data_IF_673399528395
#
_entry.id   IF_673399528395
#
_cell.length_a   1.000
_cell.length_b   1.000
_cell.length_c   1.000
_cell.angle_alpha   90.00
_cell.angle_beta   90.00
_cell.angle_gamma   90.00
#
_symmetry.space_group_name_H-M   'P 1'
#
loop_
_entity.id
_entity.type
_entity.pdbx_description
1 polymer ?
#
# COMPACT_ATOMS: atom_id res chain seq x y z
N UNK A 1 18.80 -0.73 -23.68
CA UNK A 1 17.52 -1.14 -22.91
C UNK A 1 17.18 -2.65 -23.78
N UNK A 2 17.59 -4.06 -23.70
CA UNK A 2 17.31 -4.87 -24.60
C UNK A 2 15.73 -5.09 -23.67
N UNK A 3 14.82 -4.13 -24.16
CA UNK A 3 13.56 -4.36 -23.79
C UNK A 3 13.11 -5.47 -23.96
N UNK A 4 12.22 -6.30 -22.89
CA UNK A 4 11.24 -7.58 -22.90
C UNK A 4 10.40 -7.29 -23.48
N UNK A 5 9.80 -8.11 -24.64
CA UNK A 5 8.78 -7.31 -25.52
C UNK A 5 7.17 -7.58 -24.73
N UNK A 6 6.69 -6.93 -24.85
CA UNK A 6 5.24 -6.16 -24.39
C UNK A 6 5.26 -6.22 -23.34
N UNK A 7 6.27 -5.90 -22.92
CA UNK A 7 6.00 -5.37 -21.34
C UNK A 7 6.36 -3.94 -20.75
N UNK A 8 5.40 -2.88 -19.74
CA UNK A 8 5.32 -1.41 -19.49
C UNK A 8 6.48 -1.40 -19.11
N UNK A 9 7.25 -0.29 -18.59
CA UNK A 9 8.55 0.48 -18.34
C UNK A 9 8.27 0.90 -17.34
N UNK A 10 9.19 1.79 -16.16
CA UNK A 10 8.93 2.96 -15.41
C UNK A 10 10.68 3.21 -15.08
N UNK A 11 11.21 4.13 -15.20
CA UNK A 11 12.41 4.73 -14.44
C UNK A 11 12.36 5.36 -13.29
N UNK A 12 13.43 5.26 -12.93
CA UNK A 12 13.67 6.11 -11.39
C UNK A 12 15.30 6.94 -11.67
N UNK A 13 15.21 8.17 -10.72
CA UNK A 13 16.15 8.86 -11.16
C UNK A 13 15.92 9.71 -12.81
N UNK A 14 14.55 9.91 -13.11
CA UNK A 14 14.88 10.05 -14.60
C UNK A 14 15.28 11.90 -14.55
N UNK A 15 15.88 12.56 -15.81
CA UNK A 15 16.08 11.55 -16.89
C UNK A 15 17.22 10.54 -17.09
N UNK A 16 18.05 11.10 -16.24
CA UNK A 16 19.93 11.02 -16.49
C UNK A 16 20.33 9.42 -15.79
N UNK A 17 19.65 9.16 -14.86
CA UNK A 17 19.41 7.54 -14.23
C UNK A 17 20.46 8.37 -12.78
N UNK A 18 20.23 9.74 -12.43
CA UNK A 18 21.15 10.38 -11.24
C UNK A 18 19.88 10.93 -10.54
N UNK A 19 20.67 11.53 -9.18
CA UNK A 19 20.26 11.90 -7.78
C UNK A 19 20.31 13.60 -9.22
N UNK A 20 19.02 14.94 -8.54
CA UNK A 20 19.14 15.81 -8.82
C UNK A 20 19.99 16.92 -7.85
N UNK A 21 21.41 16.64 -7.94
CA UNK A 21 22.39 17.33 -7.02
C UNK A 21 22.51 18.82 -7.92
N UNK A 22 22.32 18.83 -9.19
CA UNK A 22 22.39 19.72 -9.97
C UNK A 22 21.51 20.47 -10.85
N UNK A 23 21.27 21.58 -11.66
CA UNK A 23 20.45 22.09 -12.49
C UNK A 23 19.88 21.15 -13.41
N UNK A 24 19.33 20.42 -14.14
CA UNK A 24 18.89 19.75 -15.14
C UNK A 24 18.90 20.31 -16.60
N UNK A 25 19.32 20.27 -17.72
CA UNK A 25 18.96 21.27 -18.64
C UNK A 25 17.41 20.90 -19.18
N UNK A 26 16.98 21.47 -19.34
CA UNK A 26 15.55 21.49 -19.19
C UNK A 26 15.10 21.87 -20.72
N UNK A 27 16.08 21.73 -21.59
CA UNK A 27 16.03 22.04 -23.46
C UNK A 27 16.16 20.59 -23.86
N UNK A 28 16.71 19.78 -22.95
CA UNK A 28 16.98 18.42 -23.30
C UNK A 28 15.41 17.41 -23.15
N UNK A 29 15.04 16.83 -24.43
CA UNK A 29 14.46 15.65 -23.81
C UNK A 29 14.68 15.02 -22.67
N UNK A 30 13.35 14.64 -22.16
CA UNK A 30 12.96 13.91 -20.86
C UNK A 30 13.39 11.95 -21.53
N UNK A 31 12.84 11.93 -22.87
CA UNK A 31 13.04 9.96 -23.06
C UNK A 31 14.40 10.57 -24.35
N UNK A 32 15.25 9.44 -24.13
CA UNK A 32 16.23 8.87 -25.34
C UNK A 32 15.78 8.58 -26.34
N UNK A 33 15.72 8.57 -27.41
CA UNK A 33 15.51 8.47 -29.02
C UNK A 33 15.23 7.08 -29.12
N UNK A 34 15.55 6.13 -28.21
CA UNK A 34 15.16 4.67 -28.26
C UNK A 34 14.57 4.80 -27.32
N UNK A 35 14.30 5.15 -26.05
CA UNK A 35 13.00 5.47 -25.34
C UNK A 35 11.66 5.52 -25.42
N UNK A 36 11.96 6.71 -26.64
CA UNK A 36 10.52 7.51 -27.51
C UNK A 36 9.63 6.36 -28.33
N UNK A 37 10.30 5.48 -28.42
CA UNK A 37 10.35 4.30 -29.42
C UNK A 37 8.84 3.42 -29.14
N UNK A 38 9.01 3.48 -27.46
CA UNK A 38 8.46 2.72 -26.50
C UNK A 38 7.63 3.69 -25.25
N UNK A 39 7.47 4.76 -26.06
CA UNK A 39 6.61 5.94 -24.99
C UNK A 39 5.67 5.18 -24.98
N UNK A 40 4.54 4.51 -25.42
CA UNK A 40 3.40 3.89 -24.93
C UNK A 40 3.30 3.18 -24.28
N UNK A 41 4.47 2.04 -23.71
CA UNK A 41 4.44 1.14 -22.72
C UNK A 41 5.31 2.01 -21.41
N UNK A 42 5.81 3.23 -21.67
CA UNK A 42 6.11 4.03 -20.22
C UNK A 42 4.94 4.01 -18.95
N UNK A 43 5.03 3.67 -18.20
CA UNK A 43 4.09 3.71 -17.26
C UNK A 43 4.42 4.90 -16.03
N UNK A 44 5.21 5.10 -15.83
CA UNK A 44 5.61 6.08 -14.95
C UNK A 44 7.45 6.69 -14.87
N UNK A 45 7.45 7.78 -14.59
CA UNK A 45 8.48 8.44 -14.20
C UNK A 45 8.90 8.66 -12.69
N UNK A 46 9.92 8.44 -12.19
CA UNK A 46 10.18 9.22 -10.92
C UNK A 46 11.44 10.14 -10.93
N UNK A 47 11.68 11.52 -10.89
CA UNK A 47 12.17 12.31 -10.81
C UNK A 47 12.86 12.59 -9.69
N UNK A 48 14.53 12.72 -9.56
CA UNK A 48 15.34 12.37 -8.43
C UNK A 48 15.07 11.52 -7.82
N UNK A 49 15.27 11.56 -6.17
CA UNK A 49 15.56 10.02 -5.75
C UNK A 49 16.19 10.91 -4.29
N UNK A 50 15.07 11.37 -3.02
CA UNK A 50 15.57 11.35 -1.89
C UNK A 50 16.11 13.09 -1.34
N UNK A 51 16.09 13.77 -2.56
CA UNK A 51 16.62 15.35 -2.27
C UNK A 51 15.82 16.35 -1.30
N UNK A 52 17.04 16.75 -0.77
CA UNK A 52 16.63 18.02 0.32
C UNK A 52 15.80 19.13 -0.50
N UNK A 53 14.62 19.36 0.31
CA UNK A 53 13.70 20.61 -0.48
C UNK A 53 14.58 21.69 -0.36
N UNK A 54 14.26 22.64 -1.83
CA UNK A 54 14.56 23.92 -2.00
C UNK A 54 13.46 24.07 -3.40
N UNK A 55 13.47 25.63 -3.10
CA UNK A 55 12.71 26.48 -4.26
C UNK A 55 13.34 25.59 -5.68
N UNK A 56 14.95 25.55 -5.57
CA UNK A 56 15.46 25.44 -6.90
C UNK A 56 14.99 23.96 -7.13
N UNK A 57 15.20 23.21 -6.68
CA UNK A 57 14.81 21.34 -6.66
C UNK A 57 12.99 21.47 -7.62
N UNK A 58 12.80 22.53 -6.39
CA UNK A 58 11.19 22.74 -6.92
C UNK A 58 10.55 23.17 -8.45
N UNK A 59 11.69 24.18 -8.80
CA UNK A 59 11.02 24.56 -10.16
C UNK A 59 11.71 23.40 -11.18
N UNK A 60 12.69 22.80 -10.66
CA UNK A 60 13.50 21.66 -11.72
C UNK A 60 12.26 21.00 -12.14
N UNK A 61 11.77 20.17 -10.81
CA UNK A 61 11.07 19.25 -11.07
C UNK A 61 9.46 19.50 -12.02
N UNK A 62 9.35 20.85 -11.95
CA UNK A 62 7.95 21.27 -12.44
C UNK A 62 8.83 21.10 -13.88
N UNK A 63 10.10 22.01 -14.01
CA UNK A 63 10.00 21.81 -15.56
C UNK A 63 10.28 20.52 -16.23
N UNK A 64 10.82 19.34 -15.82
CA UNK A 64 10.96 17.66 -15.91
C UNK A 64 9.60 17.27 -15.89
N UNK A 65 8.35 17.75 -15.22
CA UNK A 65 6.99 17.24 -15.31
C UNK A 65 6.47 17.87 -16.60
N UNK A 66 6.55 19.28 -16.75
CA UNK A 66 6.19 19.98 -17.98
C UNK A 66 6.67 19.35 -19.29
N UNK A 67 7.59 18.82 -19.15
CA UNK A 67 8.39 18.37 -20.41
C UNK A 67 8.12 16.65 -20.84
N UNK A 68 7.80 15.82 -19.95
CA UNK A 68 7.46 14.52 -19.48
C UNK A 68 6.22 14.73 -20.29
N UNK A 69 5.07 15.34 -20.19
CA UNK A 69 3.95 15.61 -20.24
C UNK A 69 3.33 15.85 -22.20
N UNK A 70 4.87 16.32 -22.47
CA UNK A 70 4.63 16.92 -24.27
C UNK A 70 5.22 15.19 -24.79
N UNK A 71 5.98 14.54 -23.75
CA UNK A 71 7.15 13.76 -24.86
C UNK A 71 5.94 11.92 -24.69
N UNK A 72 5.29 12.22 -23.31
CA UNK A 72 4.76 10.89 -22.91
C UNK A 72 3.82 11.08 -21.80
N UNK A 73 1.98 12.12 -22.87
CA UNK A 73 1.24 12.00 -21.85
C UNK A 73 0.62 11.15 -20.67
N UNK A 74 0.40 10.30 -21.40
CA UNK A 74 0.34 8.65 -20.65
C UNK A 74 1.00 8.50 -19.04
N UNK A 75 2.30 8.72 -19.45
CA UNK A 75 3.23 8.43 -18.37
C UNK A 75 2.76 9.29 -17.01
N UNK A 76 2.81 8.49 -15.88
CA UNK A 76 3.11 9.64 -14.66
C UNK A 76 4.09 9.86 -14.04
N UNK A 77 3.87 11.31 -13.64
CA UNK A 77 5.36 11.83 -13.10
C UNK A 77 5.22 11.77 -11.96
N UNK A 78 6.10 11.37 -11.19
CA UNK A 78 6.53 11.79 -9.86
C UNK A 78 8.05 11.87 -8.82
N UNK A 79 7.96 11.66 -7.79
CA UNK A 79 9.49 11.63 -7.25
C UNK A 79 9.52 10.86 -5.76
N UNK A 80 10.44 10.26 -5.54
CA UNK A 80 10.96 9.79 -4.37
C UNK A 80 11.28 10.37 -2.95
N UNK A 81 11.10 10.67 -1.81
CA UNK A 81 11.22 11.30 -0.56
C UNK A 81 11.16 10.04 -0.16
N UNK A 82 12.36 9.80 1.15
CA UNK A 82 11.99 9.25 2.61
C UNK A 82 10.36 9.80 3.39
N UNK A 83 9.66 9.04 4.18
CA UNK A 83 8.52 9.09 4.47
C UNK A 83 8.54 10.86 5.50
N UNK A 84 9.61 11.15 6.10
CA UNK A 84 10.27 11.64 6.93
C UNK A 84 10.48 13.08 6.53
N UNK A 85 11.18 13.25 4.87
CA UNK A 85 12.67 14.15 4.51
C UNK A 85 11.65 15.39 4.47
N UNK A 86 10.59 15.46 3.59
CA UNK A 86 9.73 16.62 3.43
C UNK A 86 8.68 17.29 4.44
N UNK A 87 9.04 18.55 4.87
CA UNK A 87 7.70 18.72 5.31
C UNK A 87 6.14 18.84 4.47
N UNK A 88 5.28 18.65 5.55
CA UNK A 88 3.85 18.59 5.05
C UNK A 88 3.69 20.10 4.20
N UNK A 89 4.33 21.45 4.65
CA UNK A 89 4.96 22.76 3.81
C UNK A 89 5.58 22.52 2.41
N UNK A 90 6.14 21.64 2.35
CA UNK A 90 7.39 21.06 1.11
C UNK A 90 6.41 20.42 0.14
N UNK A 91 5.75 19.31 0.82
CA UNK A 91 5.29 18.71 -0.11
C UNK A 91 4.21 19.47 -0.83
N UNK A 92 3.22 20.31 -0.41
CA UNK A 92 2.22 21.09 -0.65
C UNK A 92 2.58 22.23 -1.64
N UNK A 93 4.02 22.65 -1.54
CA UNK A 93 5.24 23.98 -2.36
C UNK A 93 5.03 23.35 -3.68
N UNK A 94 5.79 21.75 -3.77
CA UNK A 94 6.37 21.18 -4.62
C UNK A 94 5.06 20.24 -5.29
N UNK A 95 3.80 20.23 -4.68
CA UNK A 95 2.41 19.38 -5.63
C UNK A 95 1.93 20.83 -5.80
N UNK A 96 2.04 22.02 -5.31
CA UNK A 96 1.40 23.11 -6.49
C UNK A 96 2.11 23.44 -7.57
N UNK A 97 3.48 23.67 -7.49
CA UNK A 97 4.31 23.45 -8.63
C UNK A 97 4.15 23.15 -9.07
N UNK A 98 4.87 21.61 -9.09
CA UNK A 98 5.38 20.27 -9.75
C UNK A 98 4.42 19.83 -10.41
N UNK A 99 3.02 20.06 -10.28
CA UNK A 99 1.48 18.84 -11.15
C UNK A 99 1.92 17.80 -11.02
N UNK A 100 2.52 17.18 -9.84
CA UNK A 100 2.41 15.51 -10.05
C UNK A 100 1.21 14.59 -10.02
N UNK A 101 1.82 13.54 -10.80
CA UNK A 101 0.29 12.48 -10.99
C UNK A 101 0.23 11.63 -9.92
N UNK A 102 1.36 11.57 -8.53
CA UNK A 102 0.93 10.72 -7.64
C UNK A 102 2.45 11.00 -6.27
N UNK A 103 2.05 11.01 -5.22
CA UNK A 103 2.78 10.85 -4.49
C UNK A 103 2.91 9.36 -3.84
N UNK A 104 4.76 9.91 -4.21
CA UNK A 104 5.49 8.37 -3.43
C UNK A 104 6.25 8.94 -2.58
N UNK A 105 6.86 7.88 -1.91
CA UNK A 105 7.73 7.47 -0.88
C UNK A 105 8.32 6.28 -0.85
N UNK A 106 9.64 6.31 0.24
CA UNK A 106 10.13 4.95 0.61
C UNK A 106 10.30 5.20 2.37
N UNK A 107 10.08 3.80 2.54
CA UNK A 107 10.63 3.42 4.18
C UNK A 107 10.27 2.41 4.76
N UNK A 108 11.83 1.91 5.11
CA UNK A 108 11.84 0.37 5.82
C UNK A 108 11.81 0.57 7.13
N UNK A 109 10.74 -0.78 7.55
CA UNK A 109 10.40 -0.70 8.70
C UNK A 109 10.82 -1.44 9.60
N UNK A 110 11.48 -2.35 9.18
CA UNK A 110 12.15 -3.80 9.84
C UNK A 110 13.50 -3.61 10.26
N UNK A 111 14.15 -4.19 10.53
CA UNK A 111 15.71 -4.17 11.19
C UNK A 111 15.70 -4.83 12.70
N UNK A 112 17.28 -5.17 12.67
CA UNK A 112 17.22 -6.03 14.27
C UNK A 112 16.76 -5.32 15.60
N UNK A 113 16.81 -4.02 15.35
CA UNK A 113 16.15 -3.47 16.62
C UNK A 113 14.97 -2.71 16.52
N UNK A 114 14.46 -3.23 15.69
CA UNK A 114 12.87 -2.87 15.21
C UNK A 114 12.26 -3.88 16.26
N UNK A 115 11.34 -2.77 17.23
CA UNK A 115 10.39 -3.44 17.82
C UNK A 115 9.04 -2.75 18.04
N UNK A 116 7.60 -3.84 17.73
CA UNK A 116 6.85 -3.29 17.30
C UNK A 116 5.79 -4.47 18.33
N UNK A 117 5.36 -3.67 19.04
CA UNK A 117 4.59 -4.63 20.56
C UNK A 117 3.41 -4.58 19.71
N UNK A 118 3.31 -6.14 20.04
CA UNK A 118 1.67 -6.53 19.74
C UNK A 118 1.21 -6.67 17.93
N UNK A 119 2.80 -6.11 17.16
CA UNK A 119 2.77 -6.02 15.99
C UNK A 119 1.75 -4.49 15.30
N UNK A 120 1.93 -3.74 16.32
CA UNK A 120 1.58 -2.60 16.07
C UNK A 120 2.74 -1.34 15.47
N UNK A 121 2.53 -1.36 14.24
CA UNK A 121 3.77 -0.39 13.32
C UNK A 121 3.72 0.44 12.94
N UNK A 122 3.18 1.47 14.04
CA UNK A 122 2.89 2.91 14.25
C UNK A 122 3.61 3.66 12.94
N UNK A 123 4.87 3.43 13.08
CA UNK A 123 5.37 3.76 11.60
C UNK A 123 5.00 3.90 10.42
N UNK A 124 4.95 2.86 10.21
CA UNK A 124 3.82 2.34 8.70
C UNK A 124 2.65 2.98 8.80
N UNK A 125 1.73 3.50 9.98
CA UNK A 125 0.47 3.90 9.74
C UNK A 125 0.35 5.27 9.50
N UNK A 126 1.39 6.36 10.40
CA UNK A 126 1.91 7.37 10.46
C UNK A 126 2.09 7.56 9.17
N UNK A 127 3.10 7.09 8.54
CA UNK A 127 3.58 7.42 7.15
C UNK A 127 2.51 7.63 5.83
N UNK A 128 1.88 6.07 5.74
CA UNK A 128 0.83 5.88 4.68
C UNK A 128 -0.50 7.25 4.99
N UNK A 129 -0.63 7.36 6.76
CA UNK A 129 -1.89 8.19 6.67
C UNK A 129 -1.46 9.67 6.16
N UNK A 130 -0.39 10.42 6.67
CA UNK A 130 0.20 11.32 5.91
C UNK A 130 0.06 11.72 4.61
N UNK A 131 0.69 10.66 4.18
CA UNK A 131 0.74 10.79 2.52
C UNK A 131 -0.66 10.72 1.66
N UNK A 132 -1.52 9.52 2.49
CA UNK A 132 -2.84 9.65 1.72
C UNK A 132 -3.10 10.91 1.95
N UNK A 133 -3.40 11.72 3.21
CA UNK A 133 -4.15 12.85 3.84
C UNK A 133 -3.73 14.17 2.87
N UNK A 134 -2.38 14.22 2.13
CA UNK A 134 -1.89 15.31 1.15
C UNK A 134 -2.17 14.42 0.19
N UNK A 135 -2.23 13.31 -0.18
CA UNK A 135 -2.49 13.13 -2.03
C UNK A 135 -4.05 13.26 -2.13
N UNK A 136 -5.29 13.11 -0.67
CA UNK A 136 -6.44 13.87 -1.13
C UNK A 136 -6.50 14.90 -1.17
N UNK A 137 -5.80 15.85 -1.06
CA UNK A 137 -5.72 17.30 -0.77
C UNK A 137 -5.71 17.79 -2.33
N UNK A 138 -4.96 16.70 -3.17
CA UNK A 138 -4.96 17.19 -4.36
C UNK A 138 -3.90 18.46 -4.65
N UNK A 139 -3.51 18.85 -6.08
CA UNK A 139 -2.02 19.41 -6.25
C UNK A 139 -2.92 21.20 -5.48
N UNK A 140 -4.03 21.41 -5.48
CA UNK A 140 -4.74 22.85 -5.44
C UNK A 140 -4.75 22.80 -3.99
N UNK A 141 -4.75 21.51 -2.99
CA UNK A 141 -5.04 21.29 -1.89
C UNK A 141 -6.78 21.81 -1.55
N UNK A 142 -7.83 21.90 -3.08
CA UNK A 142 -9.12 21.79 -2.55
C UNK A 142 -9.56 20.80 -2.18
N UNK A 143 -9.03 19.35 -2.49
CA UNK A 143 -9.93 18.17 -1.99
C UNK A 143 -10.71 18.10 -3.38
N UNK A 144 -10.95 18.32 -4.39
CA UNK A 144 -11.63 18.77 -5.54
C UNK A 144 -10.67 17.22 -6.55
N UNK A 145 -9.50 17.34 -6.75
CA UNK A 145 -8.52 16.45 -7.54
C UNK A 145 -7.76 15.65 -6.71
N UNK A 146 -8.15 14.88 -5.80
CA UNK A 146 -6.76 13.93 -5.22
C UNK A 146 -6.01 13.07 -6.46
N UNK A 147 -4.44 12.97 -5.88
CA UNK A 147 -3.83 12.30 -6.61
C UNK A 147 -3.99 10.80 -5.88
N UNK A 148 -3.35 10.12 -6.44
CA UNK A 148 -2.58 8.95 -6.37
C UNK A 148 -1.67 8.76 -5.68
N UNK A 149 -1.07 7.89 -4.71
CA UNK A 149 -0.32 7.65 -3.49
C UNK A 149 0.34 6.10 -3.92
N UNK A 150 1.02 5.88 -3.27
CA UNK A 150 2.54 4.71 -2.85
C UNK A 150 3.28 5.04 -2.25
N UNK A 151 4.17 3.77 -1.73
CA UNK A 151 5.21 3.37 -1.58
C UNK A 151 6.08 2.54 -1.93
N UNK A 152 7.32 2.44 -1.99
CA UNK A 152 8.55 1.50 -2.31
C UNK A 152 8.27 0.50 -1.16
N UNK A 153 8.55 -0.84 -1.77
CA UNK A 153 8.20 -1.94 -0.66
C UNK A 153 10.09 -2.44 -0.44
N UNK A 154 10.46 -3.34 0.55
CA UNK A 154 11.46 -3.90 1.14
C UNK A 154 11.88 -5.15 -0.06
N UNK A 155 12.75 -4.88 -0.77
CA UNK A 155 13.17 -6.09 -1.10
C UNK A 155 15.01 -6.43 -0.74
N UNK A 156 15.57 -5.73 -0.04
CA UNK A 156 16.81 -6.36 0.71
C UNK A 156 16.83 -6.74 2.10
N UNK A 157 17.91 -7.36 2.82
CA UNK A 157 17.79 -7.03 3.85
C UNK A 157 18.62 -6.27 4.99
N UNK A 158 17.98 -5.69 5.93
CA UNK A 158 18.25 -4.24 6.57
C UNK A 158 19.23 -4.95 8.33
N UNK A 159 19.80 -3.34 8.37
CA UNK A 159 21.02 -3.98 9.36
C UNK A 159 20.34 -3.99 11.03
N UNK A 160 20.67 -3.04 11.79
CA UNK A 160 20.60 -2.58 12.98
C UNK A 160 19.58 -1.64 13.02
N UNK A 161 19.52 -0.43 11.66
CA UNK A 161 18.21 0.41 11.54
C UNK A 161 17.60 -0.07 10.25
N UNK A 162 16.50 0.44 10.73
CA UNK A 162 15.79 -0.07 8.98
C UNK A 162 15.98 0.61 7.60
N UNK A 163 17.01 1.74 7.28
CA UNK A 163 16.80 2.31 6.31
C UNK A 163 18.57 1.86 5.77
N UNK A 164 19.41 1.11 6.45
CA UNK A 164 20.98 0.40 6.65
C UNK A 164 20.29 -0.79 5.77
N UNK A 165 20.94 -0.69 4.50
CA UNK A 165 21.28 -2.16 3.71
C UNK A 165 22.25 -2.88 3.92
N UNK A 166 22.70 -3.62 3.72
CA UNK A 166 23.80 -4.49 4.30
C UNK A 166 23.76 -5.35 5.42
N UNK A 167 22.69 -5.72 5.82
CA UNK A 167 22.20 -5.90 7.20
C UNK A 167 21.77 -7.76 7.19
N UNK A 168 21.77 -8.53 8.19
CA UNK A 168 21.28 -10.09 8.06
C UNK A 168 20.17 -9.74 8.89
N UNK A 169 18.68 -8.56 8.53
CA UNK A 169 17.31 -8.89 8.75
C UNK A 169 16.75 -9.88 8.01
N UNK A 170 16.02 -10.08 7.80
CA UNK A 170 15.13 -11.17 7.08
C UNK A 170 13.64 -11.01 7.47
N UNK A 171 12.63 -10.50 6.50
CA UNK A 171 11.27 -10.20 7.33
C UNK A 171 10.46 -11.48 7.27
N UNK A 172 9.35 -11.33 7.96
CA UNK A 172 9.25 -12.32 8.10
C UNK A 172 7.29 -12.30 7.28
N UNK A 173 6.91 -13.73 6.76
CA UNK A 173 5.74 -13.08 5.95
C UNK A 173 5.06 -12.31 6.45
N UNK A 174 4.37 -12.15 7.49
CA UNK A 174 3.04 -11.09 7.95
C UNK A 174 4.35 -9.77 7.58
N UNK A 175 5.24 -9.36 8.20
CA UNK A 175 6.44 -8.30 7.62
C UNK A 175 6.07 -7.98 6.55
N UNK A 176 6.26 -9.05 5.89
CA UNK A 176 6.13 -9.04 4.33
C UNK A 176 4.87 -8.30 3.88
N UNK A 177 3.76 -9.10 4.04
CA UNK A 177 2.17 -8.77 3.46
C UNK A 177 1.69 -7.71 4.07
N UNK A 178 1.92 -7.10 5.58
CA UNK A 178 1.88 -5.77 6.14
C UNK A 178 1.46 -4.55 5.28
N UNK A 179 2.61 -4.24 5.14
CA UNK A 179 3.46 -3.09 4.22
C UNK A 179 2.14 -3.03 2.83
N UNK A 180 1.86 -3.60 1.71
CA UNK A 180 1.33 -3.67 0.80
C UNK A 180 -0.22 -3.51 1.43
N UNK A 181 -0.93 -4.55 2.29
CA UNK A 181 -2.30 -4.03 2.27
C UNK A 181 -2.18 -3.12 3.14
N UNK A 182 -1.58 -2.57 4.33
CA UNK A 182 -1.85 -1.32 4.73
C UNK A 182 -2.55 -0.14 3.81
N UNK A 183 -1.19 0.07 3.30
CA UNK A 183 -0.88 1.09 2.03
C UNK A 183 -2.80 0.47 0.85
N UNK A 184 -2.60 -0.60 0.33
CA UNK A 184 -3.79 -0.42 -0.16
C UNK A 184 -5.24 -0.32 0.65
N UNK A 185 -5.31 -0.29 2.14
CA UNK A 185 -6.47 -0.34 2.78
C UNK A 185 -6.95 1.25 3.21
N UNK A 186 -5.58 2.10 3.14
CA UNK A 186 -5.70 3.21 2.85
C UNK A 186 -5.97 4.06 1.53
N UNK A 187 -6.09 3.28 0.44
CA UNK A 187 -6.14 3.34 -0.62
C UNK A 187 -5.10 3.56 -1.50
N UNK A 188 -3.87 3.86 -1.19
CA UNK A 188 -2.92 3.55 -2.44
C UNK A 188 -3.03 2.67 -3.74
N UNK A 189 -2.18 3.08 -4.45
CA UNK A 189 -2.20 2.87 -5.78
C UNK A 189 -1.62 2.26 -6.58
N UNK A 190 -0.01 2.43 -5.89
CA UNK A 190 1.58 2.16 -6.41
C UNK A 190 2.01 2.06 -5.29
N UNK A 191 2.60 0.13 -5.52
CA UNK A 191 3.65 0.19 -4.85
C UNK A 191 4.67 -0.41 -5.70
N UNK A 192 6.11 -0.16 -5.36
CA UNK A 192 7.48 -0.50 -6.01
C UNK A 192 8.15 -0.92 -4.97
N UNK A 193 9.04 -2.23 -5.58
CA UNK A 193 9.86 -2.78 -5.03
C UNK A 193 11.34 -2.57 -4.98
N UNK A 194 12.00 -2.35 -3.91
CA UNK A 194 13.83 -1.98 -4.11
C UNK A 194 14.11 -2.49 -2.99
N UNK A 195 14.60 -3.95 -3.65
CA UNK A 195 15.30 -3.89 -4.99
C UNK A 195 15.34 -5.39 -5.95
N UNK A 196 15.19 -5.45 -7.13
CA UNK A 196 15.59 -6.73 -7.47
C UNK A 196 16.55 -6.13 -8.89
N UNK A 197 17.49 -7.34 -8.50
CA UNK A 197 18.81 -7.27 -9.24
C UNK A 197 19.23 -8.44 -9.65
N UNK A 198 19.13 -8.23 -11.22
CA UNK A 198 19.87 -9.91 -11.71
C UNK A 198 21.06 -10.49 -11.26
N UNK A 199 22.22 -9.47 -11.06
CA UNK A 199 23.56 -9.98 -10.19
C UNK A 199 22.97 -10.08 -8.66
N UNK A 200 22.59 -10.70 -8.04
CA UNK A 200 22.24 -11.13 -6.65
C UNK A 200 23.10 -10.30 -5.80
N UNK A 201 22.65 -8.76 -5.10
CA UNK A 201 23.52 -8.16 -4.47
C UNK A 201 23.30 -8.94 -3.37
N UNK A 202 24.28 -9.20 -1.93
CA UNK A 202 24.58 -10.03 -1.19
C UNK A 202 23.31 -9.77 -0.03
N UNK A 203 23.04 -8.92 0.01
CA UNK A 203 21.55 -8.47 0.99
C UNK A 203 20.36 -8.74 -0.07
N UNK A 204 19.99 -9.59 -1.03
CA UNK A 204 18.49 -9.67 -1.74
C UNK A 204 18.07 -10.02 -1.10
N UNK A 205 17.02 -9.97 -0.70
CA UNK A 205 15.41 -10.82 -0.18
C UNK A 205 14.97 -11.74 -1.52
N UNK A 206 15.40 -11.64 -3.03
CA UNK A 206 14.89 -11.63 -3.77
C UNK A 206 15.76 -13.28 -4.50
N UNK A 207 16.95 -12.65 -4.90
CA UNK A 207 17.75 -14.00 -5.49
C UNK A 207 18.68 -13.83 -4.25
N UNK A 208 19.23 -15.28 -4.41
CA UNK A 208 20.54 -15.95 -3.26
C UNK A 208 22.08 -15.78 -4.70
N UNK A 209 22.60 -15.03 -4.13
CA UNK A 209 23.98 -14.68 -4.70
C UNK A 209 25.05 -16.07 -4.65
N UNK A 210 24.16 -17.62 -5.03
CA UNK A 210 24.56 -18.55 -5.09
C UNK A 210 25.09 -18.70 -7.18
N UNK A 211 26.07 -19.54 -7.19
CA UNK A 211 26.04 -19.66 -9.14
C UNK A 211 24.87 -19.93 -9.58
N UNK A 212 23.67 -20.51 -9.30
CA UNK A 212 22.71 -20.92 -9.72
C UNK A 212 21.50 -19.67 -9.76
N UNK A 213 21.84 -18.47 -9.03
CA UNK A 213 20.55 -17.41 -8.68
C UNK A 213 19.34 -17.71 -8.08
N UNK A 214 19.30 -18.93 -7.23
CA UNK A 214 18.34 -19.26 -6.97
C UNK A 214 17.45 -18.14 -6.27
N UNK A 215 16.03 -18.39 -6.33
CA UNK A 215 14.81 -17.86 -5.82
C UNK A 215 14.85 -17.74 -4.75
N UNK A 216 14.69 -16.92 -2.99
CA UNK A 216 14.95 -17.27 -1.59
C UNK A 216 13.13 -17.31 -1.00
N UNK A 217 12.72 -18.05 -0.34
CA UNK A 217 11.58 -17.83 0.44
C UNK A 217 10.59 -16.71 0.34
N UNK A 218 11.27 -15.79 0.87
CA UNK A 218 11.22 -14.21 0.51
C UNK A 218 10.27 -13.50 -0.71
N UNK A 219 11.29 -13.83 -1.95
CA UNK A 219 10.96 -13.98 -3.32
C UNK A 219 9.60 -14.83 -3.98
N UNK A 220 9.14 -16.01 -3.04
CA UNK A 220 7.94 -17.19 -3.15
C UNK A 220 6.85 -16.00 -2.38
N UNK A 221 7.05 -15.39 -1.63
CA UNK A 221 6.21 -14.56 -0.99
C UNK A 221 5.56 -13.29 -1.23
N UNK A 222 6.54 -13.10 -2.34
CA UNK A 222 6.53 -11.68 -2.97
C UNK A 222 5.56 -12.39 -4.21
N UNK A 223 5.82 -13.30 -5.00
CA UNK A 223 5.01 -13.87 -5.72
C UNK A 223 3.69 -13.97 -5.82
N UNK A 224 3.41 -14.76 -4.41
CA UNK A 224 2.25 -15.46 -3.87
C UNK A 224 1.51 -13.71 -3.39
N UNK A 225 1.99 -12.42 -2.86
CA UNK A 225 1.56 -11.50 -2.57
C UNK A 225 0.90 -10.40 -4.09
N UNK A 226 2.15 -10.31 -5.44
CA UNK A 226 1.65 -10.11 -6.10
C UNK A 226 0.84 -10.48 -7.29
N UNK A 227 0.36 -11.72 -6.77
CA UNK A 227 -0.84 -12.90 -7.24
C UNK A 227 -2.09 -12.25 -6.56
N UNK A 228 -1.43 -11.98 -5.46
CA UNK A 228 -3.06 -11.12 -4.83
C UNK A 228 -3.49 -9.66 -5.00
N UNK A 229 -2.39 -9.39 -5.20
CA UNK A 229 -2.24 -7.85 -5.94
C UNK A 229 -3.28 -7.89 -7.42
N UNK A 230 -2.62 -8.99 -8.11
CA UNK A 230 -3.28 -8.91 -9.36
C UNK A 230 -4.59 -9.58 -9.34
N UNK A 231 -5.46 -10.26 -8.24
CA UNK A 231 -6.68 -10.58 -7.65
C UNK A 231 -7.68 -9.17 -7.29
N UNK A 232 -6.65 -8.90 -6.73
CA UNK A 232 -7.37 -7.54 -5.70
C UNK A 232 -7.61 -6.12 -6.79
N UNK A 233 -6.83 -6.17 -7.64
CA UNK A 233 -6.38 -4.62 -8.60
C UNK A 233 -7.56 -4.16 -9.61
N UNK A 234 -8.14 -5.43 -10.04
CA UNK A 234 -9.63 -5.19 -11.03
C UNK A 234 -10.50 -4.32 -9.90
N UNK A 235 -10.76 -4.44 -8.50
CA UNK A 235 -11.59 -3.76 -7.67
C UNK A 235 -10.95 -2.63 -7.12
N UNK A 236 -9.66 -2.97 -6.68
CA UNK A 236 -9.62 -1.39 -6.02
C UNK A 236 -8.80 -0.14 -6.81
N UNK A 237 -8.80 -0.53 -7.85
CA UNK A 237 -7.83 0.57 -8.62
C UNK A 237 -9.13 1.69 -9.17
N UNK A 238 -10.57 1.02 -9.06
CA UNK A 238 -11.68 1.68 -9.58
C UNK A 238 -12.36 1.96 -8.12
N UNK A 239 -11.73 2.52 -7.10
CA UNK A 239 -12.00 2.95 -5.81
C UNK A 239 -11.54 4.20 -5.43
N UNK A 240 -11.93 5.65 -5.23
CA UNK A 240 -11.20 6.16 -4.30
C UNK A 240 -11.48 5.76 -2.73
N UNK A 241 -10.24 6.54 -2.06
CA UNK A 241 -10.00 6.54 -0.75
C UNK A 241 -11.13 7.63 0.03
N UNK A 242 -12.52 7.35 1.11
CA UNK A 242 -13.30 7.88 1.52
C UNK A 242 -12.72 8.31 3.53
N UNK A 243 -12.62 7.05 3.58
CA UNK A 243 -12.34 7.42 5.52
C UNK A 243 -11.10 6.09 5.94
N UNK A 244 -10.47 6.21 6.65
CA UNK A 244 -9.71 5.36 7.24
C UNK A 244 -10.06 5.11 9.00
N UNK A 245 -9.23 3.66 9.83
CA UNK A 245 -9.94 3.86 11.38
C UNK A 245 -9.11 2.74 11.53
N UNK A 246 -8.94 2.53 12.99
CA UNK A 246 -7.97 1.44 13.23
C UNK A 246 -9.11 0.89 14.56
N UNK A 247 -8.64 -0.39 14.70
CA UNK A 247 -9.23 -1.14 15.99
C UNK A 247 -7.57 -1.41 16.49
N UNK A 248 -7.39 -0.82 17.98
CA UNK A 248 -6.13 -1.02 18.32
C UNK A 248 -6.25 -2.57 19.06
N UNK A 249 -4.69 -3.07 18.89
CA UNK A 249 -4.81 -4.68 19.75
C UNK A 249 -4.10 -4.46 20.91
N UNK A 250 -3.85 -5.18 21.22
CA UNK A 250 -3.26 -5.47 22.67
C UNK A 250 -1.77 -6.12 22.49
N UNK A 251 -0.82 -6.10 23.80
CA UNK A 251 0.45 -6.55 24.03
C UNK A 251 0.36 -7.10 25.21
N UNK A 252 1.40 -7.75 26.00
CA UNK A 252 1.58 -7.93 27.28
C UNK A 252 1.83 -7.29 28.43
N UNK A 253 2.29 -5.74 27.44
CA UNK A 253 2.12 -4.45 28.32
C UNK A 253 1.48 -3.60 28.96
N UNK A 254 0.06 -3.86 27.97
CA UNK A 254 -1.49 -3.41 28.03
C UNK A 254 -2.28 -3.13 26.40
N UNK A 255 -2.44 -1.98 26.25
CA UNK A 255 -3.04 -1.47 25.04
C UNK A 255 -1.60 -1.82 23.48
N UNK A 256 -2.06 -1.87 22.48
CA UNK A 256 -1.37 -0.80 21.36
C UNK A 256 -0.96 0.29 21.39
N UNK A 257 0.18 0.73 20.93
CA UNK A 257 0.06 2.22 21.07
C UNK A 257 -0.68 2.94 19.94
N UNK A 258 -1.49 4.20 20.50
CA UNK A 258 -2.00 4.47 19.13
C UNK A 258 -1.23 5.27 18.04
N UNK A 259 -1.39 5.05 16.67
CA UNK A 259 -1.06 6.24 15.85
C UNK A 259 -2.21 6.97 14.97
N UNK A 260 -1.24 7.81 14.51
CA UNK A 260 -2.27 8.85 14.17
C UNK A 260 -3.70 9.20 13.45
N UNK A 261 -3.52 7.29 12.94
CA UNK A 261 -4.97 6.49 12.41
C UNK A 261 -5.99 6.72 13.25
N UNK A 262 -7.17 7.27 13.40
CA UNK A 262 -8.59 7.08 13.95
C UNK A 262 -8.79 6.29 14.44
N UNK A 263 -9.31 6.17 15.79
CA UNK A 263 -10.18 4.79 16.65
C UNK A 263 -11.60 4.64 15.84
N UNK A 264 -11.97 3.33 14.90
CA UNK A 264 -12.63 3.02 14.65
C UNK A 264 -14.54 3.31 15.46
N UNK A 265 -15.23 3.61 14.65
CA UNK A 265 -16.61 3.82 15.43
C UNK A 265 -17.52 3.31 14.12
N UNK A 266 -18.65 3.83 14.28
CA UNK A 266 -19.86 3.11 13.72
C UNK A 266 -20.37 5.14 12.25
N UNK A 267 -19.62 5.97 13.30
CA UNK A 267 -19.72 7.19 12.58
C UNK A 267 -18.63 7.62 11.33
N UNK A 268 -17.51 6.67 11.34
CA UNK A 268 -16.62 6.89 10.54
C UNK A 268 -16.84 6.75 8.56
N UNK A 269 -17.65 5.83 8.68
CA UNK A 269 -18.22 5.68 7.75
C UNK A 269 -19.53 4.76 7.49
N UNK A 270 -20.68 5.80 7.90
CA UNK A 270 -22.32 5.07 8.21
C UNK A 270 -22.82 4.08 6.76
N UNK A 271 -22.32 4.70 5.57
CA UNK A 271 -22.78 4.21 4.56
C UNK A 271 -22.20 2.62 4.61
N UNK A 272 -21.38 2.12 4.72
CA UNK A 272 -20.77 0.96 5.22
C UNK A 272 -21.89 -0.03 6.10
N UNK A 273 -23.10 0.70 6.72
CA UNK A 273 -23.53 -0.22 7.94
C UNK A 273 -22.63 -0.71 9.22
N UNK A 274 -21.21 -0.68 9.07
CA UNK A 274 -20.37 -0.83 9.96
C UNK A 274 -20.61 -0.53 11.27
N UNK A 275 -21.55 -1.57 12.36
CA UNK A 275 -21.38 -0.74 13.40
C UNK A 275 -20.50 -1.18 14.11
N UNK A 276 -19.59 -2.26 14.32
CA UNK A 276 -18.76 -2.99 15.02
C UNK A 276 -17.95 -3.73 14.25
N UNK A 277 -16.31 -3.80 14.79
CA UNK A 277 -15.15 -4.00 14.34
C UNK A 277 -14.12 -4.78 15.67
N UNK A 278 -13.93 -5.95 15.42
CA UNK A 278 -13.08 -6.53 16.29
C UNK A 278 -12.37 -7.93 16.26
N UNK A 279 -11.50 -8.31 16.59
CA UNK A 279 -10.56 -9.48 16.36
C UNK A 279 -10.20 -10.18 17.72
N UNK A 280 -10.48 -11.57 17.63
CA UNK A 280 -9.64 -12.20 18.50
C UNK A 280 -8.33 -12.89 17.61
N UNK A 281 -7.23 -12.80 18.14
CA UNK A 281 -6.20 -13.96 18.03
C UNK A 281 -6.63 -15.91 18.21
N UNK A 282 -6.33 -15.98 16.72
CA UNK A 282 -6.25 -17.63 17.01
C UNK A 282 -5.09 -18.01 16.19
N UNK A 283 -4.37 -17.64 16.28
CA UNK A 283 -2.42 -17.82 15.86
C UNK A 283 -2.04 -18.14 17.18
N UNK A 284 -0.72 -18.53 16.86
CA UNK A 284 0.11 -18.62 18.60
C UNK A 284 1.15 -17.57 18.36
N UNK A 285 0.78 -16.50 18.07
CA UNK A 285 2.02 -15.27 18.25
C UNK A 285 1.27 -14.18 18.99
N UNK A 286 1.63 -13.30 19.61
CA UNK A 286 1.10 -12.30 20.72
C UNK A 286 0.60 -13.09 21.85
N UNK A 287 1.26 -14.45 22.26
CA UNK A 287 0.22 -14.44 23.50
C UNK A 287 -1.37 -15.00 23.68
N UNK A 288 -1.69 -14.63 21.96
CA UNK A 288 -3.33 -14.91 22.18
C UNK A 288 -3.92 -13.81 22.40
N UNK A 289 -3.25 -12.29 22.20
CA UNK A 289 -3.96 -11.01 22.52
C UNK A 289 -4.36 -10.65 20.99
N UNK A 290 -5.22 -9.72 20.89
CA UNK A 290 -5.41 -9.70 19.46
C UNK A 290 -4.41 -8.27 19.19
N UNK A 291 -4.02 -8.44 17.77
CA UNK A 291 -3.12 -7.29 17.46
C UNK A 291 -4.26 -6.29 16.64
N UNK A 292 -3.70 -5.20 16.35
CA UNK A 292 -3.84 -4.60 15.47
C UNK A 292 -5.51 -4.57 14.05
N UNK A 293 -6.28 -3.87 13.75
CA UNK A 293 -7.31 -3.95 12.20
C UNK A 293 -7.13 -2.65 12.15
N UNK A 294 -6.73 -2.71 10.95
CA UNK A 294 -7.05 -1.51 9.86
C UNK A 294 -8.58 -1.80 9.08
N UNK A 295 -8.96 -0.23 9.31
CA UNK A 295 -10.68 -0.44 8.29
C UNK A 295 -10.09 0.99 7.47
N UNK A 296 -10.96 0.51 5.74
CA UNK A 296 -10.41 1.52 5.20
C UNK A 296 -11.74 1.61 4.53
N UNK A 297 -12.66 2.78 4.06
CA UNK A 297 -13.68 2.61 3.59
C UNK A 297 -13.55 3.71 2.17
N UNK A 298 -14.15 3.29 1.14
CA UNK A 298 -14.21 3.75 -0.16
C UNK A 298 -15.44 3.79 -1.06
N UNK A 299 -15.42 4.51 -2.18
CA UNK A 299 -16.45 4.66 -3.45
C UNK A 299 -16.07 4.23 -4.67
N UNK A 300 -16.60 4.11 -5.19
CA UNK A 300 -16.32 3.54 -6.71
C UNK A 300 -15.61 5.52 -7.54
N UNK A 301 -14.82 6.07 -8.40
CA UNK A 301 -14.30 7.06 -8.76
C UNK A 301 -15.54 7.13 -9.56
N UNK A 302 -16.25 8.51 -9.57
CA UNK A 302 -17.48 9.26 -10.28
C UNK A 302 -16.89 9.00 -11.70
N UNK A 303 -17.89 9.06 -12.60
CA UNK A 303 -17.72 9.04 -14.27
C UNK A 303 -17.05 7.95 -14.97
N UNK A 304 -16.59 7.54 -14.03
CA UNK A 304 -16.29 5.86 -15.24
C UNK A 304 -17.14 5.27 -16.49
N UNK A 305 -16.68 5.14 -17.31
CA UNK A 305 -17.72 4.53 -18.76
C UNK A 305 -18.06 3.11 -18.07
N UNK A 306 -18.91 2.61 -18.43
CA UNK A 306 -19.46 1.12 -18.54
C UNK A 306 -17.82 0.49 -18.82
N UNK A 307 -16.64 0.20 -19.94
CA UNK A 307 -15.43 -0.25 -20.24
C UNK A 307 -14.35 -0.26 -18.11
N UNK A 308 -14.14 1.41 -18.27
CA UNK A 308 -13.68 1.10 -17.43
C UNK A 308 -14.02 0.54 -15.90
N UNK A 309 -15.31 1.27 -15.60
CA UNK A 309 -15.70 0.46 -15.10
C UNK A 309 -16.02 -1.49 -14.82
N UNK A 310 -15.63 -1.54 -16.00
CA UNK A 310 -15.82 -3.26 -16.14
C UNK A 310 -17.02 -4.08 -15.79
N UNK A 311 -18.25 -3.16 -15.53
CA UNK A 311 -19.62 -3.73 -15.05
C UNK A 311 -19.48 -3.90 -13.26
N UNK A 312 -18.49 -3.49 -12.98
CA UNK A 312 -17.93 -3.29 -11.27
C UNK A 312 -18.13 -2.35 -10.98
N UNK A 313 -19.08 -2.09 -9.74
CA UNK A 313 -19.68 -1.07 -8.85
C UNK A 313 -20.52 0.12 -9.81
N UNK A 314 -21.44 -0.41 -11.11
CA UNK A 314 -22.44 0.57 -11.34
C UNK A 314 -22.84 1.60 -10.60
N UNK A 315 -23.04 1.52 -9.18
CA UNK A 315 -23.85 3.06 -8.67
C UNK A 315 -22.00 3.55 -7.94
N UNK A 316 -22.10 5.09 -8.55
CA UNK A 316 -20.64 5.71 -7.70
C UNK A 316 -20.75 6.00 -6.35
N UNK A 317 -21.89 5.23 -5.54
CA UNK A 317 -21.78 5.65 -4.10
C UNK A 317 -21.84 4.61 -3.51
N UNK A 318 -21.71 2.94 -4.18
CA UNK A 318 -21.72 1.67 -3.77
C UNK A 318 -20.31 1.84 -2.85
N UNK A 319 -21.03 1.44 -1.16
CA UNK A 319 -20.11 1.10 -0.10
C UNK A 319 -19.21 -0.01 -0.17
N UNK A 320 -17.70 0.04 -0.30
CA UNK A 320 -16.81 -0.91 -0.16
C UNK A 320 -16.39 -0.40 0.95
N UNK A 321 -15.12 -1.30 1.79
CA UNK A 321 -14.45 -0.97 2.39
C UNK A 321 -13.63 -2.43 2.46
N UNK A 322 -12.05 -2.30 3.32
CA UNK A 322 -10.86 -2.84 3.33
C UNK A 322 -11.10 -3.54 4.86
N UNK A 323 -10.77 -4.53 5.41
CA UNK A 323 -9.95 -4.52 6.69
C UNK A 323 -8.64 -5.23 6.73
N UNK A 324 -7.88 -5.16 7.21
CA UNK A 324 -6.22 -5.28 7.38
C UNK A 324 -6.24 -6.08 9.41
N UNK A 325 -5.96 -7.61 8.97
CA UNK A 325 -5.03 -7.71 10.57
C UNK A 325 -3.46 -7.30 10.35
N UNK A 326 -3.30 -6.15 11.51
CA UNK A 326 -2.59 -5.92 11.69
C UNK A 326 -1.12 -5.95 12.52
N UNK A 327 -1.94 -7.46 13.34
CA UNK A 327 -0.70 -8.06 13.70
C UNK A 327 0.28 -8.78 12.57
N UNK A 328 1.43 -8.60 13.16
CA UNK A 328 3.17 -8.90 12.21
C UNK A 328 3.77 -8.85 13.31
N UNK A 329 4.86 -9.93 12.91
CA UNK A 329 5.50 -10.80 14.11
C UNK A 329 6.74 -10.92 13.56
N UNK A 330 8.11 -10.43 14.00
CA UNK A 330 9.33 -11.25 13.34
C UNK A 330 9.48 -12.73 13.50
N UNK A 331 10.15 -12.96 12.52
CA UNK A 331 11.15 -14.59 13.16
C UNK A 331 11.54 -14.86 14.13
N UNK A 332 11.43 -15.43 14.65
CA UNK A 332 12.05 -15.80 16.48
C UNK A 332 13.54 -15.70 15.79
N UNK A 333 14.08 -15.88 14.77
CA UNK A 333 15.41 -15.97 14.36
C UNK A 333 15.59 -14.82 12.98
N UNK A 334 15.95 -13.81 13.35
CA UNK A 334 15.53 -12.54 12.73
C UNK A 334 16.36 -12.56 11.34
N UNK A 335 17.58 -13.76 11.57
CA UNK A 335 18.62 -13.75 10.45
C UNK A 335 18.30 -14.96 9.21
N UNK A 336 17.72 -16.05 9.93
CA UNK A 336 17.48 -16.99 8.92
C UNK A 336 15.99 -16.73 8.14
N UNK A 337 16.42 -16.91 7.10
CA UNK A 337 15.28 -16.74 5.34
C UNK A 337 14.27 -18.02 5.80
N UNK A 338 14.19 -19.00 6.26
CA UNK A 338 13.96 -20.24 6.57
C UNK A 338 13.23 -20.39 8.19
N UNK A 339 13.25 -19.33 9.01
CA UNK A 339 13.11 -19.03 10.47
C UNK A 339 11.23 -19.10 10.57
N UNK A 340 11.20 -19.32 11.55
CA UNK A 340 9.40 -19.46 12.33
C UNK A 340 8.93 -18.47 13.41
N UNK A 341 7.84 -18.06 13.37
CA UNK A 341 7.31 -17.18 14.05
C UNK A 341 6.39 -15.80 13.63
N UNK A 342 6.25 -15.46 12.42
CA UNK A 342 5.82 -14.66 11.96
C UNK A 342 5.20 -15.17 10.46
N UNK A 343 4.87 -16.09 10.60
CA UNK A 343 3.90 -16.31 9.32
C UNK A 343 2.60 -15.88 9.66
N UNK A 344 1.70 -15.75 8.46
CA UNK A 344 0.70 -15.61 8.55
C UNK A 344 -0.64 -16.25 8.69
N UNK A 345 0.15 -17.41 9.23
CA UNK A 345 -1.11 -18.32 9.78
C UNK A 345 -0.81 -18.77 11.55
N UNK A 346 0.72 -17.88 12.30
CA UNK A 346 0.45 -17.90 13.32
C UNK A 346 0.46 -16.51 13.40
N UNK A 347 -0.31 -15.82 13.23
CA UNK A 347 -0.25 -14.44 13.47
C UNK A 347 -1.64 -13.86 13.14
N UNK A 348 -2.51 -15.05 12.48
CA UNK A 348 -3.68 -15.03 12.31
C UNK A 348 -4.67 -14.76 13.25
N UNK A 349 -5.86 -13.42 13.04
CA UNK A 349 -7.17 -13.38 13.77
C UNK A 349 -8.28 -13.80 13.04
N UNK A 350 -9.38 -13.80 13.79
CA UNK A 350 -10.76 -14.06 13.61
C UNK A 350 -11.09 -12.18 13.67
N UNK A 351 -11.50 -11.79 12.20
CA UNK A 351 -11.87 -10.42 12.55
C UNK A 351 -13.91 -10.67 12.34
N UNK A 352 -14.23 -10.20 13.22
CA UNK A 352 -16.12 -9.68 13.58
C UNK A 352 -16.23 -8.55 13.10
N UNK A 353 -17.09 -8.46 12.11
CA UNK A 353 -17.91 -7.43 11.56
C UNK A 353 -19.15 -7.34 11.98
N UNK A 354 -19.87 -6.18 12.04
CA UNK A 354 -20.86 -6.07 12.99
C UNK A 354 -22.03 -5.24 11.74
N UNK A 355 -22.88 -5.44 11.38
CA UNK A 355 -23.47 -4.32 10.45
C UNK A 355 -25.16 -4.17 11.32
N UNK A 356 -25.78 -3.14 11.26
CA UNK A 356 -27.14 -2.49 10.99
C UNK A 356 -27.59 -2.66 9.78
N UNK A 357 -28.69 -3.28 9.77
CA UNK A 357 -29.23 -3.20 8.32
C UNK A 357 -30.35 -2.39 8.38
N UNK A 358 -30.99 -1.68 9.59
CA UNK A 358 -32.50 -1.27 10.03
C UNK A 358 -33.38 -0.24 9.28
N UNK A 359 -32.23 0.59 8.36
CA UNK A 359 -33.04 1.28 7.16
C UNK A 359 -33.29 0.42 6.44
N UNK A 360 -33.00 -0.53 5.84
CA UNK A 360 -33.43 -1.38 4.96
C UNK A 360 -32.96 -1.43 3.52
N UNK A 361 -32.07 -0.46 3.38
CA UNK A 361 -31.43 0.16 2.64
C UNK A 361 -30.33 -1.38 1.44
N UNK A 362 -29.66 -1.88 2.75
CA UNK A 362 -28.76 -3.08 2.17
C UNK A 362 -29.63 -4.25 3.06
N UNK A 363 -29.66 -5.62 2.09
CA UNK A 363 -29.52 -6.83 2.50
C UNK A 363 -28.71 -7.36 2.50
N UNK A 364 -28.46 -8.43 3.63
CA UNK A 364 -27.87 -9.28 4.44
C UNK A 364 -26.90 -10.13 2.99
N UNK A 365 -27.67 -10.01 1.98
CA UNK A 365 -27.07 -11.05 0.91
C UNK A 365 -26.46 -10.36 -0.72
N UNK A 366 -26.32 -9.14 0.05
CA UNK A 366 -25.37 -7.66 -1.15
C UNK A 366 -24.08 -7.52 -0.50
N UNK A 367 -23.85 -8.39 0.65
CA UNK A 367 -22.41 -8.22 1.06
C UNK A 367 -21.56 -9.14 -0.18
N UNK A 368 -20.11 -8.60 -0.54
CA UNK A 368 -19.69 -9.91 -1.38
C UNK A 368 -17.80 -9.07 -0.79
N UNK A 369 -17.04 -10.04 -1.38
CA UNK A 369 -15.74 -9.79 -1.36
C UNK A 369 -15.15 -10.63 -2.44
N UNK A 370 -13.63 -10.00 -2.03
CA UNK A 370 -13.10 -10.89 -3.48
C UNK A 370 -12.16 -12.14 -2.64
N UNK A 371 -12.37 -13.21 -2.62
CA UNK A 371 -11.29 -14.24 -2.09
C UNK A 371 -9.79 -13.73 -2.26
N UNK A 372 -8.86 -13.01 -1.47
CA UNK A 372 -7.35 -12.62 -1.63
C UNK A 372 -6.67 -14.18 -2.22
N UNK A 373 -6.38 -14.11 -3.23
CA UNK A 373 -4.99 -15.32 -4.06
C UNK A 373 -5.92 -16.10 -4.98
N UNK A 374 -7.88 -15.55 -4.83
CA UNK A 374 -8.24 -16.59 -5.99
C UNK A 374 -9.02 -15.67 -6.79
N UNK A 375 -9.12 -14.68 -6.94
CA UNK A 375 -9.63 -13.62 -8.19
C UNK A 375 -11.35 -13.38 -7.71
N UNK A 376 -11.38 -14.42 -7.08
CA UNK A 376 -13.07 -15.14 -7.60
C UNK A 376 -14.04 -14.82 -6.32
N UNK A 377 -15.32 -13.60 -6.57
CA UNK A 377 -15.98 -12.89 -5.66
C UNK A 377 -17.03 -13.81 -5.01
N UNK A 378 -17.63 -13.75 -3.95
CA UNK A 378 -18.27 -14.20 -3.38
C UNK A 378 -19.03 -13.95 -2.23
N UNK A 379 -20.26 -14.12 -2.02
CA UNK A 379 -21.05 -13.67 -1.05
C UNK A 379 -20.89 -13.91 0.42
N UNK A 380 -20.86 -13.21 1.23
CA UNK A 380 -20.24 -13.11 2.48
C UNK A 380 -21.05 -13.36 3.46
N UNK A 381 -21.33 -14.59 3.86
CA UNK A 381 -22.38 -14.81 4.94
C UNK A 381 -22.64 -14.43 5.98
N UNK A 382 -23.85 -13.73 6.02
CA UNK A 382 -24.10 -12.93 7.81
C UNK A 382 -24.93 -13.76 8.53
N UNK A 383 -24.41 -13.93 9.47
CA UNK A 383 -25.51 -14.81 10.66
C UNK A 383 -25.73 -13.69 11.17
N UNK A 384 -27.60 -13.57 11.50
CA UNK A 384 -28.25 -12.96 12.54
C UNK A 384 -27.66 -12.76 13.61
N UNK A 385 -27.57 -12.06 14.62
CA UNK A 385 -26.94 -11.48 16.07
C UNK A 385 -28.79 -11.57 16.79
N UNK A 386 -29.25 -10.38 16.60
CA UNK A 386 -30.46 -9.85 17.61
C UNK A 386 -30.81 -8.73 16.16
N UNK A 387 -32.28 -8.10 16.42
CA UNK A 387 -32.86 -7.30 16.22
C UNK A 387 -32.36 -6.92 14.16
N UNK A 388 -32.15 -6.13 14.05
CA UNK A 388 -31.48 -5.36 12.84
C UNK A 388 -29.74 -5.98 12.57
N UNK A 389 -29.35 -6.51 13.48
CA UNK A 389 -27.98 -6.53 13.30
C UNK A 389 -27.69 -7.98 13.13
N UNK A 390 -26.34 -8.19 12.20
CA UNK A 390 -25.97 -9.45 11.54
C UNK A 390 -24.36 -8.85 11.61
N UNK A 391 -23.69 -10.58 11.57
CA UNK A 391 -22.50 -10.41 11.96
C UNK A 391 -21.97 -11.05 10.78
N UNK A 392 -20.26 -10.90 10.11
CA UNK A 392 -19.31 -12.18 9.71
C UNK A 392 -17.90 -11.80 10.59
N UNK A 393 -18.00 -13.27 10.81
CA UNK A 393 -16.54 -13.45 10.89
C UNK A 393 -15.69 -14.02 9.82
N UNK A 394 -14.39 -13.43 10.16
CA UNK A 394 -13.41 -13.91 8.91
C UNK A 394 -12.23 -14.20 9.42
N UNK A 395 -11.60 -15.41 9.05
CA UNK A 395 -10.08 -15.61 9.60
C UNK A 395 -9.05 -14.40 8.45
N UNK A 396 -8.23 -14.15 8.99
CA UNK A 396 -7.22 -13.11 8.12
C UNK A 396 -5.77 -13.33 9.01
N UNK A 397 -5.16 -13.72 8.44
CA UNK A 397 -3.72 -14.12 8.51
C UNK A 397 -2.91 -12.75 8.65
N UNK A 398 -1.80 -12.60 9.30
CA UNK A 398 -0.71 -11.62 9.97
C UNK A 398 -0.04 -10.43 8.50
N UNK A 399 -0.95 -9.47 8.92
CA UNK A 399 -0.54 -8.78 7.32
C UNK A 399 -1.52 -8.69 6.37
N UNK A 400 -2.12 -9.38 6.17
CA UNK A 400 -3.05 -9.68 5.26
C UNK A 400 -4.25 -8.85 5.56
N UNK A 401 -5.12 -8.60 4.43
CA UNK A 401 -6.51 -8.18 4.53
C UNK A 401 -7.65 -8.65 3.72
N UNK A 402 -9.07 -8.41 3.96
CA UNK A 402 -9.84 -8.68 2.59
C UNK A 402 -10.82 -7.57 2.23
N UNK A 403 -11.44 -7.15 1.05
CA UNK A 403 -11.78 -6.07 0.53
C UNK A 403 -13.43 -6.70 0.31
N UNK A 404 -14.50 -5.98 0.36
CA UNK A 404 -15.77 -5.62 0.71
C UNK A 404 -16.66 -4.82 0.25
N UNK A 405 -17.45 -5.17 -0.30
CA UNK A 405 -18.68 -4.54 -0.78
C UNK A 405 -19.98 -4.97 -0.90
N UNK A 406 -20.92 -3.42 -1.12
CA UNK A 406 -22.20 -3.80 -1.20
C UNK A 406 -22.59 -4.36 -2.57
N UNK A 407 -23.23 -4.76 -2.82
CA UNK A 407 -24.01 -5.26 -4.31
C UNK A 407 -25.33 -4.89 -4.59
N UNK A 408 -25.09 -3.40 -4.90
CA UNK A 408 -26.24 -2.23 -4.66
C UNK A 408 -27.36 -1.94 -6.05
#
# INVERSE_FOLDING_TARGET
>A
MNALPNCTWATAKGPDGFHLTSPPDLSKPILTGAQKTRAKDLFAVCFGDEENYSLELQGWLAGLTKNLRKEAPDALAHTNQYAGQWSDADTRNFMAAADPDLLTFDEYYFSMTSNYAGGSITKLYNNVERLRRLAMAGNDGSFKSPLGFGQYTMGFKAGDAPWQEGGDYVVSESEQNIISYVTWAMGGKWLNLFRWEKSAHATSLLARSDAAGSFTVQANRYAALNARMAALSPYLTRLRSKSIAIVSGRNAAGANSQPSVPQFSAAVDPGTKLVGLSAKNVGSANGGLPGDVFFGSFRPIPGMTAAESAGIYTNPETPAFMVVNGLAMPNIDKTNEFGVGGSSAETAQIVTLRFDLADGSLKKNQLRTVAAGKGKVKQVKLDHVSGTIYEAKVRIGGGLGELFWWDV
#
